data_IF_228262067079
#
_entry.id   IF_228262067079
#
_cell.length_a   1.000
_cell.length_b   1.000
_cell.length_c   1.000
_cell.angle_alpha   90.00
_cell.angle_beta   90.00
_cell.angle_gamma   90.00
#
_symmetry.space_group_name_H-M   'P 1'
#
loop_
_entity.id
_entity.type
_entity.pdbx_description
1 polymer ?
#
# COMPACT_ATOMS: atom_id res chain seq x y z
N UNK A 1 9.78 -8.05 -3.93
CA UNK A 1 9.65 -8.43 -2.90
C UNK A 1 8.42 -9.00 -2.11
N UNK A 2 8.52 -10.25 -1.61
CA UNK A 2 6.83 -10.07 -1.08
C UNK A 2 6.83 -9.10 0.19
N UNK A 3 5.16 -8.29 0.94
CA UNK A 3 5.34 -7.27 2.17
C UNK A 3 5.74 -8.19 3.29
N UNK A 4 5.78 -7.68 4.88
CA UNK A 4 5.98 -7.74 5.75
C UNK A 4 4.27 -8.39 6.13
N UNK A 5 4.33 -9.58 6.34
CA UNK A 5 2.83 -9.53 7.35
C UNK A 5 2.49 -8.80 8.70
N UNK A 6 2.13 -7.68 8.70
CA UNK A 6 2.25 -6.85 9.58
C UNK A 6 1.38 -6.94 10.88
N UNK A 7 1.73 -6.70 11.70
CA UNK A 7 1.16 -6.76 13.35
C UNK A 7 -0.60 -6.49 12.97
N UNK A 8 -1.72 -7.35 14.11
CA UNK A 8 -2.87 -6.95 13.91
C UNK A 8 -3.33 -6.02 15.60
N UNK A 9 -4.38 -5.11 15.43
CA UNK A 9 -4.05 -4.96 16.31
C UNK A 9 -6.33 -4.22 16.19
N UNK A 10 -6.60 -4.94 17.64
CA UNK A 10 -8.02 -4.61 18.05
C UNK A 10 -8.54 -3.43 18.77
N UNK A 11 -9.31 -2.96 18.37
CA UNK A 11 -9.89 -1.15 18.74
C UNK A 11 -11.46 -1.27 18.88
N UNK A 12 -11.93 -1.16 19.84
CA UNK A 12 -13.76 -1.50 19.78
C UNK A 12 -14.30 -2.88 18.87
N UNK A 13 -13.64 -3.39 19.23
CA UNK A 13 -14.07 -5.20 18.55
C UNK A 13 -13.99 -4.38 16.85
N UNK A 14 -13.34 -4.29 16.55
CA UNK A 14 -12.84 -3.95 15.20
C UNK A 14 -10.88 -4.17 15.02
N UNK A 15 -11.31 -4.32 13.57
CA UNK A 15 -9.63 -4.89 13.40
C UNK A 15 -9.14 -4.26 12.66
N UNK A 16 -7.67 -3.58 12.79
CA UNK A 16 -6.60 -2.82 12.28
C UNK A 16 -5.57 -3.01 11.81
N UNK A 17 -4.49 -2.94 11.14
CA UNK A 17 -3.47 -3.00 10.61
C UNK A 17 -2.09 -2.26 11.25
N UNK A 18 -1.11 -2.63 11.76
CA UNK A 18 -0.09 -1.85 11.73
C UNK A 18 0.49 -1.12 10.17
N UNK A 19 0.71 0.16 10.86
CA UNK A 19 1.05 0.51 9.57
C UNK A 19 2.39 1.13 9.60
N UNK A 20 2.84 2.35 10.69
CA UNK A 20 3.89 2.68 11.45
C UNK A 20 3.66 2.70 12.69
N UNK A 21 5.25 2.42 13.24
CA UNK A 21 5.33 2.53 14.82
C UNK A 21 6.76 3.59 15.04
N UNK A 22 6.45 4.45 15.70
CA UNK A 22 7.11 5.85 15.97
C UNK A 22 7.62 5.39 17.91
N UNK A 23 8.08 4.37 18.29
CA UNK A 23 8.12 3.98 19.56
C UNK A 23 8.91 3.29 19.68
N UNK A 24 8.96 2.22 20.99
CA UNK A 24 9.82 1.16 22.06
C UNK A 24 8.65 0.77 22.62
N UNK A 25 8.81 -0.71 22.73
CA UNK A 25 8.21 -1.51 23.79
C UNK A 25 6.99 -2.43 23.12
N UNK A 26 7.15 -2.29 22.04
CA UNK A 26 6.24 -3.71 21.84
C UNK A 26 6.71 -4.90 21.97
N UNK A 27 5.73 -5.96 22.38
CA UNK A 27 6.62 -6.98 22.85
C UNK A 27 7.01 -7.64 21.59
N UNK A 28 8.09 -9.01 21.73
CA UNK A 28 9.10 -9.76 20.77
C UNK A 28 9.23 -10.85 21.71
N UNK A 29 9.15 -11.94 20.74
CA UNK A 29 9.96 -13.52 21.10
C UNK A 29 11.39 -13.34 21.81
N UNK A 30 12.09 -12.20 20.99
CA UNK A 30 13.31 -12.56 21.78
C UNK A 30 13.48 -11.65 23.13
N UNK A 31 12.74 -10.71 23.85
CA UNK A 31 12.37 -11.08 25.02
C UNK A 31 11.83 -11.78 26.12
N UNK A 32 11.82 -13.18 25.48
CA UNK A 32 11.58 -14.22 25.95
C UNK A 32 12.69 -15.18 25.88
N UNK A 33 14.18 -15.33 25.23
CA UNK A 33 15.06 -15.71 24.78
C UNK A 33 14.15 -16.75 23.39
N UNK A 34 13.44 -16.33 23.08
CA UNK A 34 13.57 -17.45 21.43
C UNK A 34 13.40 -16.39 20.52
N UNK A 35 14.72 -16.96 19.62
CA UNK A 35 14.93 -16.67 18.59
C UNK A 35 14.22 -17.22 17.43
N UNK A 36 13.57 -16.56 16.48
CA UNK A 36 12.41 -16.85 15.19
C UNK A 36 12.93 -17.06 14.38
N UNK A 37 12.95 -17.93 13.13
CA UNK A 37 13.27 -18.61 12.22
C UNK A 37 12.26 -17.50 11.36
N UNK A 38 12.48 -17.29 10.22
CA UNK A 38 11.93 -17.11 9.05
C UNK A 38 10.41 -17.86 8.66
N UNK A 39 8.93 -17.13 8.97
CA UNK A 39 7.61 -18.20 8.54
C UNK A 39 7.82 -18.44 7.30
N UNK A 40 7.89 -17.19 5.78
CA UNK A 40 7.73 -17.34 5.00
C UNK A 40 8.28 -15.86 3.97
N UNK A 41 8.67 -15.90 3.09
CA UNK A 41 8.67 -14.54 2.48
C UNK A 41 7.86 -13.17 2.92
N UNK A 42 7.07 -13.68 3.35
CA UNK A 42 6.39 -12.40 3.54
C UNK A 42 6.45 -12.61 5.55
N UNK A 43 6.96 -12.89 5.84
CA UNK A 43 7.28 -13.59 7.32
C UNK A 43 8.50 -13.14 8.27
N UNK A 44 9.62 -12.48 7.58
CA UNK A 44 10.70 -12.65 7.64
C UNK A 44 11.21 -12.53 8.77
N UNK A 45 10.22 -11.81 9.93
CA UNK A 45 10.51 -11.40 11.40
C UNK A 45 10.45 -12.96 12.40
N UNK A 46 9.51 -14.07 11.79
CA UNK A 46 9.14 -15.18 12.04
C UNK A 46 8.19 -15.00 12.96
N UNK A 47 7.61 -13.91 13.32
CA UNK A 47 6.29 -14.05 14.25
C UNK A 47 5.58 -12.70 13.68
N UNK A 48 4.44 -12.93 14.38
CA UNK A 48 3.06 -11.53 13.97
C UNK A 48 2.46 -11.67 15.31
N UNK A 49 1.88 -10.38 15.60
CA UNK A 49 1.26 -10.49 16.86
C UNK A 49 0.17 -9.62 17.05
N UNK A 50 -0.95 -10.49 17.71
CA UNK A 50 -2.12 -9.32 17.68
C UNK A 50 -2.01 -8.51 18.89
N UNK A 51 -2.24 -7.35 19.17
CA UNK A 51 -2.56 -6.52 20.14
C UNK A 51 -3.97 -6.29 20.46
N UNK A 52 -4.61 -5.98 21.28
CA UNK A 52 -5.68 -5.01 22.04
C UNK A 52 -5.34 -3.77 22.52
N UNK A 53 -5.96 -3.02 22.26
CA UNK A 53 -6.19 -1.51 22.86
C UNK A 53 -7.83 -1.71 23.55
N UNK A 54 -7.47 -1.24 24.09
CA UNK A 54 -8.67 -0.71 25.74
C UNK A 54 -8.63 0.83 25.88
N UNK A 55 -8.98 0.87 26.56
CA UNK A 55 -9.43 2.66 26.63
C UNK A 55 -8.46 3.15 27.80
N UNK A 56 -7.79 1.95 28.50
CA UNK A 56 -6.59 2.59 29.63
C UNK A 56 -4.97 1.82 29.06
N UNK A 57 -4.86 1.08 28.37
CA UNK A 57 -3.57 0.66 27.54
C UNK A 57 -4.04 -0.82 26.53
N UNK A 58 -2.34 -0.66 26.15
CA UNK A 58 -2.38 -2.28 25.04
C UNK A 58 -1.74 -3.33 25.39
N UNK A 59 -2.73 -4.34 25.51
CA UNK A 59 -2.13 -5.81 25.71
C UNK A 59 -1.58 -6.22 24.32
N UNK A 60 -0.86 -7.27 24.53
CA UNK A 60 -0.71 -8.29 23.41
C UNK A 60 -1.46 -9.44 24.26
N UNK A 61 -2.06 -10.09 23.10
CA UNK A 61 -3.13 -11.16 23.38
C UNK A 61 -3.26 -12.41 22.66
N UNK A 62 -2.88 -12.32 21.43
CA UNK A 62 -1.90 -13.58 20.62
C UNK A 62 -0.59 -12.96 20.35
N UNK A 63 0.33 -14.19 19.93
CA UNK A 63 1.23 -14.49 18.90
C UNK A 63 1.28 -15.76 18.47
N UNK A 64 1.68 -15.40 16.71
CA UNK A 64 1.79 -16.40 15.91
C UNK A 64 3.60 -16.00 16.17
N UNK A 65 4.16 -17.61 16.04
CA UNK A 65 5.53 -18.37 16.07
C UNK A 65 5.81 -18.73 15.07
N UNK A 66 7.02 -18.57 14.49
CA UNK A 66 7.62 -19.78 14.11
C UNK A 66 8.42 -20.74 14.42
N UNK A 67 9.14 -21.16 13.80
CA UNK A 67 10.35 -22.34 14.38
C UNK A 67 11.17 -21.48 15.17
N UNK A 68 11.32 -21.71 16.05
CA UNK A 68 12.67 -21.32 17.24
C UNK A 68 14.20 -22.33 17.24
N UNK A 69 14.89 -22.09 17.54
CA UNK A 69 16.00 -22.76 17.53
C UNK A 69 16.39 -23.68 19.20
N UNK A 70 16.04 -23.07 19.60
CA UNK A 70 16.15 -23.33 21.25
C UNK A 70 14.71 -24.10 21.73
N UNK A 71 13.90 -24.02 21.08
CA UNK A 71 12.09 -24.71 21.39
C UNK A 71 11.43 -23.50 21.77
N UNK A 72 10.16 -23.69 22.00
CA UNK A 72 9.34 -22.58 22.62
C UNK A 72 9.12 -22.43 24.20
N UNK A 73 9.19 -21.13 24.33
CA UNK A 73 9.06 -20.80 26.18
C UNK A 73 7.77 -20.71 26.30
N UNK A 74 7.42 -20.52 27.67
CA UNK A 74 5.98 -20.50 28.12
C UNK A 74 5.77 -18.60 28.64
N UNK A 75 4.93 -18.14 27.80
CA UNK A 75 4.76 -16.65 27.59
C UNK A 75 3.28 -16.35 29.36
N UNK A 76 3.44 -16.02 30.09
CA UNK A 76 2.42 -16.18 31.13
C UNK A 76 2.63 -17.47 31.75
N UNK A 77 3.10 -18.67 31.37
CA UNK A 77 3.23 -20.13 31.87
C UNK A 77 2.28 -20.79 30.64
N UNK A 78 1.57 -19.94 29.10
CA UNK A 78 1.13 -20.21 28.38
C UNK A 78 2.30 -21.11 27.43
N UNK A 79 2.03 -22.37 26.69
CA UNK A 79 2.87 -22.82 25.55
C UNK A 79 2.05 -22.19 24.74
N UNK A 80 2.78 -21.83 23.03
CA UNK A 80 1.55 -22.08 22.14
C UNK A 80 1.03 -23.20 21.30
N UNK A 81 -0.32 -23.50 20.90
CA UNK A 81 -0.39 -24.12 20.66
C UNK A 81 -0.80 -24.51 19.04
N UNK A 82 -0.81 -25.83 18.35
CA UNK A 82 -0.89 -26.23 16.97
C UNK A 82 -2.14 -26.40 17.35
N UNK A 83 -2.91 -25.58 16.08
CA UNK A 83 -4.24 -25.86 15.59
C UNK A 83 -3.79 -27.75 15.45
N UNK A 84 -5.35 -28.07 15.29
CA UNK A 84 -5.27 -29.88 14.75
C UNK A 84 -6.38 -29.37 13.92
N UNK A 85 -6.41 -28.98 12.88
CA UNK A 85 -7.61 -28.97 12.18
C UNK A 85 -6.59 -29.05 10.78
N UNK A 86 -6.83 -30.63 10.36
CA UNK A 86 -6.17 -30.96 8.99
C UNK A 86 -7.26 -30.30 7.48
N UNK A 87 -7.55 -29.49 7.32
CA UNK A 87 -8.49 -28.92 6.23
C UNK A 87 -7.82 -28.00 5.25
N UNK A 88 -7.16 -27.46 6.08
CA UNK A 88 -6.42 -26.11 4.38
C UNK A 88 -4.30 -25.97 5.19
N UNK A 89 -4.25 -26.67 4.26
CA UNK A 89 -2.57 -26.97 4.24
C UNK A 89 -1.51 -25.27 3.67
N UNK A 90 -1.60 -24.50 4.65
CA UNK A 90 -0.98 -23.44 4.31
C UNK A 90 -0.31 -22.64 5.51
N UNK A 91 -0.69 -22.32 6.96
CA UNK A 91 -0.41 -21.90 7.76
C UNK A 91 -0.80 -22.37 9.34
N UNK A 92 -0.90 -23.44 9.97
CA UNK A 92 -0.90 -23.87 11.17
C UNK A 92 1.08 -23.77 12.04
N UNK A 93 1.02 -22.45 12.01
CA UNK A 93 1.64 -21.94 12.91
C UNK A 93 1.55 -21.93 14.63
N UNK A 94 2.85 -22.36 15.29
CA UNK A 94 2.32 -22.27 16.68
C UNK A 94 1.85 -20.65 17.35
N UNK A 95 0.99 -20.93 17.91
CA UNK A 95 0.27 -19.47 18.01
C UNK A 95 0.21 -19.69 19.79
N UNK A 96 0.61 -18.80 20.56
CA UNK A 96 0.55 -18.13 21.66
C UNK A 96 -1.37 -17.73 21.94
N UNK A 97 -2.05 -18.47 22.61
CA UNK A 97 -3.68 -17.34 22.66
C UNK A 97 -3.87 -17.27 23.91
N UNK A 98 -4.59 -16.60 24.39
CA UNK A 98 -5.36 -15.85 25.37
C UNK A 98 -4.33 -15.45 26.33
N UNK A 99 -3.04 -14.43 25.36
CA UNK A 99 -2.32 -13.87 26.52
C UNK A 99 -3.12 -12.48 26.98
N UNK A 100 -2.42 -12.28 28.42
CA UNK A 100 -3.20 -10.79 28.36
C UNK A 100 -1.47 -9.54 29.07
N UNK A 101 -0.91 -9.73 28.18
CA UNK A 101 0.58 -8.87 28.66
C UNK A 101 0.45 -7.39 28.12
N UNK A 102 0.30 -6.48 29.12
CA UNK A 102 0.50 -4.87 28.96
C UNK A 102 2.17 -5.12 28.23
N UNK A 103 1.72 -4.31 27.42
CA UNK A 103 2.97 -4.12 26.02
C UNK A 103 3.47 -2.76 26.97
N UNK A 104 4.91 -2.38 27.19
CA UNK A 104 5.36 -1.08 27.98
C UNK A 104 5.71 -0.02 26.86
N UNK A 105 4.85 -0.16 25.93
CA UNK A 105 5.42 1.00 24.75
C UNK A 105 4.80 2.43 25.21
N UNK A 106 6.03 3.13 25.19
CA UNK A 106 5.92 4.48 24.53
C UNK A 106 6.11 5.28 23.36
N UNK A 107 5.10 5.78 22.94
CA UNK A 107 5.46 6.40 21.42
C UNK A 107 4.08 6.56 20.70
N UNK A 108 4.31 6.44 19.51
CA UNK A 108 3.35 6.78 18.58
C UNK A 108 2.61 5.49 17.98
N UNK A 109 1.54 4.63 17.08
CA UNK A 109 1.45 4.19 16.63
C UNK A 109 0.27 4.27 15.56
N UNK A 110 0.53 4.17 14.32
CA UNK A 110 -0.36 4.67 13.14
C UNK A 110 -1.17 2.77 12.93
N UNK A 111 -1.90 3.08 12.64
CA UNK A 111 -2.85 1.80 12.65
C UNK A 111 -4.06 2.02 11.22
N UNK A 112 -4.27 0.50 10.22
CA UNK A 112 -4.84 1.40 8.95
C UNK A 112 -5.80 0.55 8.47
N UNK A 113 -7.73 0.60 8.43
CA UNK A 113 -7.91 -0.09 8.05
C UNK A 113 -9.16 0.53 6.80
N UNK A 114 -9.65 -1.06 6.02
CA UNK A 114 -10.17 -0.63 4.83
C UNK A 114 -8.83 -0.12 4.21
N UNK A 115 -8.35 -1.30 3.18
CA UNK A 115 -7.27 -1.05 2.31
C UNK A 115 -7.66 -0.55 1.22
N UNK A 116 -7.54 0.26 0.50
CA UNK A 116 -7.51 0.42 -0.78
C UNK A 116 -6.86 0.75 -1.98
N UNK A 117 -7.39 -0.17 -2.43
CA UNK A 117 -6.45 -1.38 -4.04
C UNK A 117 -5.92 -0.20 -4.88
N UNK A 118 -4.18 -0.11 -5.63
CA UNK A 118 -4.54 0.71 -6.35
C UNK A 118 -4.12 2.55 -6.67
N UNK A 119 -4.07 2.76 -4.95
CA UNK A 119 -3.94 4.22 -4.78
C UNK A 119 -2.27 4.77 -4.19
N UNK A 120 -1.82 3.56 -4.68
CA UNK A 120 -0.10 3.81 -3.99
C UNK A 120 0.81 2.62 -3.51
N UNK A 121 0.07 1.18 -3.33
CA UNK A 121 0.47 0.24 -3.35
C UNK A 121 1.35 -0.24 -5.31
N UNK A 122 2.59 0.33 -4.54
CA UNK A 122 3.40 -0.74 -5.39
C UNK A 122 3.80 -2.32 -5.47
N UNK A 123 3.59 -3.15 -6.52
CA UNK A 123 3.83 -4.26 -6.13
C UNK A 123 5.21 -4.81 -5.39
N UNK A 124 5.03 -5.30 -4.09
CA UNK A 124 5.88 -5.80 -3.07
C UNK A 124 6.41 -4.95 -2.32
N UNK A 125 6.07 -3.63 -2.21
CA UNK A 125 5.96 -2.74 -1.07
C UNK A 125 5.26 -3.09 -0.26
N UNK A 126 5.86 -2.43 1.29
CA UNK A 126 4.82 -2.79 2.36
C UNK A 126 3.87 -1.54 2.07
N UNK A 127 2.58 -1.72 2.41
CA UNK A 127 1.15 -0.65 2.69
C UNK A 127 1.77 0.66 3.16
N UNK A 128 1.40 2.10 2.68
CA UNK A 128 1.75 3.37 3.37
C UNK A 128 0.16 3.81 4.01
N UNK A 129 0.57 4.93 4.28
CA UNK A 129 -0.68 5.40 5.12
C UNK A 129 -1.70 5.47 4.03
N UNK A 130 -1.41 6.37 2.92
CA UNK A 130 -2.80 6.71 2.00
C UNK A 130 -3.11 5.37 1.19
N UNK A 131 -2.66 4.04 1.60
CA UNK A 131 -3.27 2.75 1.06
C UNK A 131 -4.52 2.42 2.01
N UNK A 132 -4.67 3.42 2.82
CA UNK A 132 -5.86 2.65 3.89
C UNK A 132 -6.97 3.95 4.30
N UNK A 133 -7.96 3.82 3.90
CA UNK A 133 -9.40 4.79 3.91
C UNK A 133 -9.56 5.21 4.83
N UNK A 134 -9.24 4.41 6.45
CA UNK A 134 -9.17 4.83 7.74
C UNK A 134 -8.01 4.73 8.61
N UNK A 135 -7.46 5.34 8.50
CA UNK A 135 -6.07 5.93 9.61
C UNK A 135 -6.03 6.67 10.95
N UNK A 136 -5.81 5.79 12.00
CA UNK A 136 -6.06 6.57 13.73
C UNK A 136 -4.42 6.24 13.97
N UNK A 137 -4.20 7.19 14.42
CA UNK A 137 -2.73 7.66 15.64
C UNK A 137 -3.13 7.42 17.06
N UNK A 138 -2.40 6.35 17.24
CA UNK A 138 -2.56 5.96 18.62
C UNK A 138 -1.29 6.93 19.34
N UNK A 139 -1.32 7.47 20.28
CA UNK A 139 -0.24 7.89 21.76
C UNK A 139 -0.25 7.22 22.82
N UNK A 140 0.99 6.28 23.13
CA UNK A 140 1.11 5.57 24.49
C UNK A 140 2.36 6.14 25.28
N UNK A 141 1.99 6.12 26.60
CA UNK A 141 3.18 6.31 27.35
C UNK A 141 3.10 4.82 28.23
N UNK A 142 4.36 4.52 28.81
CA UNK A 142 4.33 2.71 29.41
C UNK A 142 3.08 2.22 29.00
N UNK A 143 3.13 1.83 27.94
CA UNK A 143 1.25 1.26 27.89
C UNK A 143 0.81 1.79 28.09
N UNK A 144 -0.30 2.77 28.59
CA UNK A 144 -1.15 3.05 28.59
C UNK A 144 -1.62 4.57 27.43
N UNK A 145 -2.55 4.31 27.10
CA UNK A 145 -3.16 5.10 26.33
C UNK A 145 -3.50 6.46 26.71
N UNK A 146 -3.05 7.19 25.96
CA UNK A 146 -3.06 8.64 26.03
C UNK A 146 -3.83 9.29 25.25
N UNK A 147 -4.10 9.00 23.87
CA UNK A 147 -4.53 9.87 22.71
C UNK A 147 -4.86 9.14 21.37
N UNK A 148 -5.98 9.19 21.08
CA UNK A 148 -6.45 8.66 19.49
C UNK A 148 -6.85 10.11 18.39
N UNK A 149 -6.28 10.10 17.58
CA UNK A 149 -6.50 10.86 16.93
C UNK A 149 -6.88 10.56 14.96
N UNK A 150 -7.70 10.50 14.75
CA UNK A 150 -8.46 10.37 13.72
C UNK A 150 -7.89 10.92 12.39
N UNK A 151 -6.96 10.38 11.28
CA UNK A 151 -5.88 10.80 10.76
C UNK A 151 -6.83 10.76 8.92
N UNK A 152 -8.20 10.16 9.32
CA UNK A 152 -8.73 9.57 7.62
C UNK A 152 -8.98 11.19 6.72
N UNK A 153 -9.36 12.03 7.49
CA UNK A 153 -9.57 13.33 6.35
C UNK A 153 -8.14 13.87 5.96
N UNK A 154 -7.41 13.57 6.83
CA UNK A 154 -6.04 14.93 6.32
C UNK A 154 -5.25 13.62 5.04
N UNK A 155 -5.81 12.01 5.38
CA UNK A 155 -5.26 11.28 4.68
C UNK A 155 -5.95 11.24 3.25
N UNK A 156 -6.89 11.27 2.99
CA UNK A 156 -8.03 11.79 1.89
C UNK A 156 -7.24 12.45 1.15
N UNK A 157 -7.29 13.85 1.83
CA UNK A 157 -6.59 14.61 1.35
C UNK A 157 -4.99 14.09 -0.20
N UNK A 158 -4.21 13.76 1.14
CA UNK A 158 -3.07 13.27 0.69
C UNK A 158 -2.89 12.64 -0.68
N UNK A 159 -3.61 11.67 -0.41
CA UNK A 159 -4.37 11.26 -1.40
C UNK A 159 -4.48 11.25 -2.80
N UNK A 160 -5.55 11.97 -2.50
CA UNK A 160 -5.85 13.19 -3.69
C UNK A 160 -4.91 13.81 -4.76
N UNK A 161 -4.16 14.92 -3.69
CA UNK A 161 -2.94 15.24 -3.89
C UNK A 161 -1.86 13.97 -4.88
N UNK A 162 -1.69 13.13 -4.21
CA UNK A 162 -0.66 12.17 -5.04
C UNK A 162 -1.81 11.73 -6.26
N UNK A 163 -2.53 11.24 -6.52
CA UNK A 163 -3.42 10.70 -7.86
C UNK A 163 -3.14 12.21 -8.67
N UNK A 164 -3.49 13.00 -7.96
CA UNK A 164 -3.09 14.15 -9.20
C UNK A 164 -1.42 14.52 -9.72
N UNK A 165 -0.68 14.09 -8.51
CA UNK A 165 0.69 13.95 -8.87
C UNK A 165 1.42 12.81 -10.19
N UNK A 166 0.44 11.61 -9.76
CA UNK A 166 1.25 10.54 -10.62
C UNK A 166 0.57 10.87 -11.88
N UNK A 167 -0.85 11.32 -11.94
CA UNK A 167 -1.26 11.75 -13.02
C UNK A 167 -0.39 12.40 -13.94
N UNK A 168 -0.07 14.07 -13.57
CA UNK A 168 1.11 14.88 -13.86
C UNK A 168 2.29 13.83 -14.42
N UNK A 169 2.77 13.38 -13.64
CA UNK A 169 3.95 12.65 -14.31
C UNK A 169 3.77 11.78 -15.28
N UNK A 170 2.80 11.24 -15.23
CA UNK A 170 2.22 10.47 -16.65
C UNK A 170 1.80 10.99 -17.71
N UNK A 171 1.65 12.27 -17.22
CA UNK A 171 1.30 12.90 -18.67
C UNK A 171 2.50 13.53 -19.17
N UNK A 172 3.53 13.71 -18.46
CA UNK A 172 5.03 14.26 -18.74
C UNK A 172 6.01 13.29 -19.24
N UNK A 173 5.72 12.05 -18.99
CA UNK A 173 6.04 10.37 -19.76
C UNK A 173 5.64 10.68 -20.82
N UNK A 174 4.29 10.66 -21.12
CA UNK A 174 4.01 10.23 -21.95
C UNK A 174 4.36 11.21 -23.35
N UNK A 175 4.10 13.13 -23.43
CA UNK A 175 4.64 14.20 -23.57
C UNK A 175 6.18 13.56 -24.07
N UNK A 176 6.65 13.21 -23.58
CA UNK A 176 8.41 13.25 -24.00
C UNK A 176 8.31 11.56 -24.70
N UNK A 177 7.58 10.86 -24.56
CA UNK A 177 7.94 9.34 -25.01
C UNK A 177 7.41 9.84 -26.62
N UNK A 178 6.38 10.58 -26.94
CA UNK A 178 5.89 11.24 -28.18
C UNK A 178 6.74 11.89 -28.78
N UNK A 179 7.21 13.25 -27.95
CA UNK A 179 8.00 14.24 -28.57
C UNK A 179 9.71 13.11 -28.85
N UNK A 180 10.02 12.18 -28.70
CA UNK A 180 11.07 11.16 -28.90
C UNK A 180 10.52 10.29 -30.31
N UNK A 181 9.45 10.07 -30.52
CA UNK A 181 8.89 8.97 -31.29
C UNK A 181 8.63 10.32 -33.00
N UNK A 182 8.61 11.46 -32.43
CA UNK A 182 8.05 12.37 -33.49
C UNK A 182 9.63 13.09 -33.98
N UNK A 183 10.30 13.22 -32.91
CA UNK A 183 11.60 13.78 -33.36
C UNK A 183 12.30 12.25 -34.69
N UNK A 184 11.92 10.71 -34.30
CA UNK A 184 12.75 9.83 -34.56
C UNK A 184 12.80 9.59 -36.11
N UNK A 185 10.90 9.98 -36.40
CA UNK A 185 10.02 9.74 -37.69
C UNK A 185 10.32 11.53 -38.39
N UNK A 186 10.22 11.76 -37.86
CA UNK A 186 10.17 13.39 -38.88
C UNK A 186 11.54 14.36 -38.70
N UNK A 187 12.67 13.92 -37.66
CA UNK A 187 13.79 14.61 -37.76
C UNK A 187 13.46 15.99 -36.92
N UNK A 188 13.00 16.56 -36.54
CA UNK A 188 12.48 17.45 -35.67
C UNK A 188 10.93 18.05 -35.27
N UNK A 189 10.89 18.26 -34.48
CA UNK A 189 9.78 18.90 -33.36
C UNK A 189 9.89 20.56 -34.29
N UNK A 190 9.13 20.86 -34.91
CA UNK A 190 8.26 22.32 -35.41
C UNK A 190 7.04 22.67 -34.54
N UNK A 191 6.51 24.27 -35.05
CA UNK A 191 5.59 24.54 -33.73
C UNK A 191 4.48 23.10 -34.10
N UNK A 192 4.12 22.99 -35.49
CA UNK A 192 3.24 22.36 -35.76
C UNK A 192 2.87 21.14 -35.46
N UNK A 193 3.77 20.03 -35.28
CA UNK A 193 3.89 18.95 -34.62
C UNK A 193 3.67 19.57 -32.81
N UNK A 194 3.94 20.01 -32.02
CA UNK A 194 4.17 20.97 -30.77
C UNK A 194 2.38 20.96 -30.71
N UNK A 195 1.84 21.55 -31.41
CA UNK A 195 0.64 22.41 -31.39
C UNK A 195 -0.14 20.61 -30.95
N UNK A 196 -0.09 20.22 -31.79
CA UNK A 196 -1.26 18.94 -31.37
C UNK A 196 -0.28 17.58 -30.93
N UNK A 197 0.58 17.54 -30.24
CA UNK A 197 1.08 17.21 -28.91
C UNK A 197 -0.27 16.76 -27.66
N UNK A 198 -0.56 17.35 -27.52
CA UNK A 198 -1.64 17.80 -26.34
C UNK A 198 -2.38 16.91 -26.44
N UNK A 199 -3.65 16.90 -27.86
CA UNK A 199 -4.45 16.05 -28.42
C UNK A 199 -4.00 14.68 -28.35
N UNK A 200 -2.37 14.76 -29.24
CA UNK A 200 -2.05 13.26 -29.76
C UNK A 200 -2.29 12.20 -28.47
N UNK A 201 -1.61 12.79 -27.20
CA UNK A 201 -1.78 12.05 -26.08
C UNK A 201 -3.35 11.61 -25.59
N UNK A 202 -4.37 12.21 -26.02
CA UNK A 202 -5.57 11.20 -25.84
C UNK A 202 -5.86 9.85 -26.56
N UNK A 203 -5.12 10.31 -27.90
CA UNK A 203 -5.21 8.94 -28.81
C UNK A 203 -4.76 7.16 -28.39
N UNK A 204 -5.59 6.38 -28.55
CA UNK A 204 -4.94 4.73 -27.82
C UNK A 204 -4.02 4.62 -28.63
N UNK A 205 -3.04 4.32 -28.10
CA UNK A 205 -1.66 3.80 -28.20
C UNK A 205 -1.32 3.49 -29.75
N UNK A 206 -2.48 2.57 -29.98
CA UNK A 206 -2.26 1.93 -31.83
C UNK A 206 -3.40 2.37 -32.83
N UNK A 207 -3.64 3.83 -32.68
CA UNK A 207 -4.07 4.88 -33.52
C UNK A 207 -2.94 5.92 -33.36
N UNK A 208 -1.87 6.00 -32.29
CA UNK A 208 -0.72 6.99 -32.37
C UNK A 208 0.68 6.15 -33.29
N UNK A 209 0.68 5.22 -33.04
CA UNK A 209 1.39 3.84 -34.09
C UNK A 209 1.23 4.26 -35.42
N UNK A 210 -0.36 4.06 -35.93
CA UNK A 210 -0.46 3.92 -37.50
C UNK A 210 -0.57 5.26 -37.95
N UNK A 211 -0.80 6.36 -37.31
CA UNK A 211 -0.31 7.92 -37.52
C UNK A 211 0.79 8.09 -38.21
N UNK A 212 2.13 7.58 -36.97
CA UNK A 212 3.68 7.69 -37.62
C UNK A 212 4.09 6.89 -38.99
N UNK A 213 3.23 6.40 -39.74
CA UNK A 213 3.52 5.77 -40.41
C UNK A 213 3.18 6.28 -41.68
N UNK A 214 2.59 7.20 -41.42
CA UNK A 214 2.24 8.31 -42.31
C UNK A 214 3.37 9.53 -42.49
N UNK A 215 3.45 9.87 -44.12
CA UNK A 215 3.72 11.12 -44.37
C UNK A 215 3.69 12.12 -43.74
N UNK A 216 4.45 13.50 -42.98
CA UNK A 216 4.71 14.42 -42.53
C UNK A 216 3.50 14.99 -42.51
N UNK A 217 3.06 15.56 -43.81
CA UNK A 217 1.43 16.44 -43.89
C UNK A 217 0.48 15.21 -43.69
N UNK A 218 0.31 14.29 -44.35
CA UNK A 218 -0.40 13.26 -43.96
C UNK A 218 -0.77 13.15 -42.22
N UNK A 219 0.50 12.72 -41.97
CA UNK A 219 0.27 12.81 -40.35
C UNK A 219 -0.33 13.67 -39.82
N UNK A 220 0.20 15.24 -39.86
CA UNK A 220 -0.81 16.43 -39.34
C UNK A 220 -2.29 16.87 -40.17
N UNK A 221 -2.51 16.18 -40.79
CA UNK A 221 -3.92 16.72 -41.21
C UNK A 221 -4.73 15.60 -40.95
N UNK A 222 -4.28 13.78 -40.57
CA UNK A 222 -5.49 12.66 -40.12
C UNK A 222 -5.35 13.10 -39.03
N UNK A 223 -3.88 13.81 -37.69
CA UNK A 223 -4.00 14.04 -36.41
C UNK A 223 -5.66 14.78 -36.21
N UNK A 224 -5.49 15.95 -37.04
CA UNK A 224 -6.20 16.92 -36.78
C UNK A 224 -7.65 16.28 -36.97
N UNK A 225 -7.94 15.73 -38.06
CA UNK A 225 -9.50 15.13 -38.39
C UNK A 225 -9.39 14.16 -37.15
N UNK A 226 -8.84 13.14 -37.08
CA UNK A 226 -9.03 12.20 -35.60
C UNK A 226 -9.43 13.23 -34.31
N UNK A 227 -8.78 14.03 -34.19
CA UNK A 227 -9.00 14.89 -32.78
C UNK A 227 -10.54 15.63 -32.91
N UNK A 228 -10.78 15.69 -34.08
CA UNK A 228 -12.06 16.37 -34.12
C UNK A 228 -13.38 15.77 -33.93
N UNK A 229 -13.03 14.26 -34.82
CA UNK A 229 -13.95 13.46 -34.54
C UNK A 229 -14.06 13.01 -32.85
N UNK A 230 -13.24 13.03 -32.39
CA UNK A 230 -13.12 12.36 -30.66
C UNK A 230 -13.93 13.44 -29.88
N UNK A 231 -13.44 15.04 -30.08
CA UNK A 231 -14.62 16.06 -30.20
C UNK A 231 -15.70 16.07 -30.13
N UNK A 232 -16.50 15.46 -31.61
CA UNK A 232 -17.73 15.50 -31.69
C UNK A 232 -18.36 13.64 -31.29
N UNK A 233 -17.98 12.92 -30.51
CA UNK A 233 -18.28 11.62 -30.39
C UNK A 233 -18.43 12.09 -28.43
N UNK A 234 -17.17 13.02 -27.99
CA UNK A 234 -17.75 13.29 -26.56
C UNK A 234 -18.56 13.68 -26.35
N UNK A 235 -19.50 15.05 -27.77
CA UNK A 235 -20.70 16.28 -27.06
C UNK A 235 -21.80 15.22 -27.61
N UNK A 236 -21.77 14.19 -28.03
CA UNK A 236 -22.87 13.20 -28.98
C UNK A 236 -22.99 12.25 -27.43
N UNK A 237 -21.96 11.79 -26.37
CA UNK A 237 -22.32 10.85 -25.78
C UNK A 237 -22.50 11.33 -24.15
N UNK A 238 -22.63 12.83 -23.76
CA UNK A 238 -23.54 13.41 -22.65
C UNK A 238 -24.88 13.72 -22.84
N UNK A 239 -25.92 13.47 -23.48
CA UNK A 239 -27.43 13.23 -23.73
C UNK A 239 -27.62 12.59 -22.81
#
# INVERSE_FOLDING_TARGET
>A
MTPQIPDRFLYHDESYILVAVYGKGLITPQQYEMQTRSISTGCRRGFCSTYEVTNDALFLTEMVIGIVENGYRPIQGIMPERSSNTNNNYFEHPTYKGLRLLAPFTGRIRLGKDFIENVGYVYGQDPKDIDYKILLEFTFDAGKLVSVQDLSASNAKKRDNNSNLVRLEQNRIARQIAESLLELHFGSLDEELLAILEPLLKLLPGEFTRLLQLSREEFLTESVRKLSELDYQFKVGQK
#
